data_IF_354553212979
#
_entry.id   IF_354553212979
#
_cell.length_a   1.000
_cell.length_b   1.000
_cell.length_c   1.000
_cell.angle_alpha   90.00
_cell.angle_beta   90.00
_cell.angle_gamma   90.00
#
_symmetry.space_group_name_H-M   'P 1'
#
loop_
_entity.id
_entity.type
_entity.pdbx_description
1 polymer ?
#
# COMPACT_ATOMS: atom_id res chain seq x y z
N UNK A 1 -2.40 -6.82 -6.24
CA UNK A 1 -2.29 -7.65 -4.91
C UNK A 1 -3.92 -7.50 -4.33
N UNK A 2 -5.32 -7.99 -4.04
CA UNK A 2 -6.09 -6.78 -3.82
C UNK A 2 -6.56 -7.61 -2.41
N UNK A 3 -6.21 -7.31 -1.38
CA UNK A 3 -6.00 -7.64 0.11
C UNK A 3 -7.09 -7.72 0.54
N UNK A 4 -7.55 -8.27 2.17
CA UNK A 4 -9.10 -8.17 2.56
C UNK A 4 -8.47 -6.72 3.13
N UNK A 5 -7.22 -6.76 3.79
CA UNK A 5 -6.28 -5.82 4.80
C UNK A 5 -5.28 -5.49 4.70
N UNK A 6 -4.91 -4.59 4.76
CA UNK A 6 -2.91 -4.13 4.62
C UNK A 6 -2.76 -3.47 5.89
N UNK A 7 -2.20 -4.14 6.47
CA UNK A 7 -1.33 -3.50 7.62
C UNK A 7 0.28 -2.89 7.62
N UNK A 8 0.00 -1.70 8.04
CA UNK A 8 1.23 -0.99 7.47
C UNK A 8 2.16 -0.31 8.87
N UNK A 9 3.13 -0.63 9.17
CA UNK A 9 3.84 0.22 10.08
C UNK A 9 4.54 1.51 9.27
N UNK A 10 4.92 2.49 10.45
CA UNK A 10 5.39 4.08 9.94
C UNK A 10 6.80 3.64 8.99
N UNK A 11 6.52 4.30 8.47
CA UNK A 11 8.06 4.98 7.68
C UNK A 11 9.26 5.38 8.05
N UNK A 12 10.22 4.88 7.69
CA UNK A 12 11.69 4.99 8.51
C UNK A 12 12.53 5.30 7.00
N UNK A 13 13.23 5.95 7.02
CA UNK A 13 13.88 6.91 6.75
C UNK A 13 15.46 6.76 6.71
N UNK A 14 16.38 5.95 5.90
CA UNK A 14 18.08 5.71 5.93
C UNK A 14 18.62 6.29 5.07
N UNK A 15 19.56 7.13 5.65
CA UNK A 15 20.79 7.93 4.84
C UNK A 15 21.69 6.43 4.89
N UNK A 16 22.42 5.97 3.30
CA UNK A 16 23.41 5.33 3.45
C UNK A 16 24.75 6.23 2.87
N UNK A 17 25.84 5.62 3.24
CA UNK A 17 27.01 6.52 3.90
C UNK A 17 27.94 5.01 3.45
N UNK A 18 29.17 5.34 2.10
CA UNK A 18 30.11 4.29 2.20
C UNK A 18 30.57 3.88 3.65
N UNK A 19 30.20 2.34 3.41
CA UNK A 19 31.40 1.70 4.58
C UNK A 19 31.07 2.00 5.81
N UNK A 20 29.76 2.66 6.06
CA UNK A 20 29.29 2.45 7.40
C UNK A 20 27.94 2.39 7.80
N UNK A 21 27.26 1.76 8.67
CA UNK A 21 26.13 1.35 8.84
C UNK A 21 24.89 2.25 8.36
N UNK A 22 23.60 2.10 7.94
CA UNK A 22 22.57 2.95 7.55
C UNK A 22 22.05 3.77 9.04
N UNK A 23 22.18 5.34 9.02
CA UNK A 23 21.33 6.08 10.22
C UNK A 23 20.40 6.54 9.60
N UNK A 24 19.19 6.08 10.77
CA UNK A 24 17.91 6.98 10.79
C UNK A 24 17.76 8.15 10.43
N UNK A 25 17.26 8.47 9.65
CA UNK A 25 16.70 10.15 9.29
C UNK A 25 15.44 10.70 9.03
N UNK A 26 15.31 11.88 9.30
CA UNK A 26 14.07 12.12 9.06
C UNK A 26 13.82 12.40 7.30
N UNK A 27 12.49 12.40 7.13
CA UNK A 27 12.21 12.67 6.39
C UNK A 27 12.60 13.45 4.71
N UNK A 28 13.16 13.43 4.52
CA UNK A 28 14.13 14.06 3.10
C UNK A 28 13.26 15.31 1.99
N UNK A 29 11.92 15.09 2.35
CA UNK A 29 10.86 16.08 1.62
C UNK A 29 9.55 15.84 2.42
N UNK A 30 9.07 17.29 2.61
CA UNK A 30 7.45 17.07 3.49
C UNK A 30 6.48 17.03 2.49
N UNK A 31 6.67 16.41 1.00
CA UNK A 31 6.09 16.11 -0.09
C UNK A 31 6.38 14.71 -0.36
N UNK A 32 7.22 13.95 0.63
CA UNK A 32 7.15 12.75 0.15
C UNK A 32 6.43 11.71 1.18
N UNK A 33 6.05 10.72 1.02
CA UNK A 33 5.31 9.79 1.86
C UNK A 33 3.72 8.97 0.98
N UNK A 34 3.53 8.57 1.90
CA UNK A 34 1.64 7.44 1.66
C UNK A 34 0.71 8.94 1.61
N UNK A 35 0.09 8.75 0.60
CA UNK A 35 -1.11 9.53 -0.02
C UNK A 35 -2.21 8.89 0.40
N UNK A 36 -3.38 8.96 0.27
CA UNK A 36 -4.71 8.42 0.43
C UNK A 36 -5.83 9.75 -0.60
N UNK A 37 -6.32 8.48 -1.86
CA UNK A 37 -7.43 9.72 -2.05
C UNK A 37 -8.75 9.49 -1.11
N UNK A 38 -8.70 10.75 -0.64
CA UNK A 38 -10.46 10.80 0.37
C UNK A 38 -11.58 10.67 -0.76
N UNK A 39 -12.66 10.46 0.00
CA UNK A 39 -13.79 10.31 -0.52
C UNK A 39 -14.57 11.62 -1.19
N UNK A 40 -14.17 12.54 -1.15
CA UNK A 40 -14.28 13.91 -1.56
C UNK A 40 -13.20 14.07 -2.80
N UNK A 41 -12.49 13.17 -3.41
CA UNK A 41 -11.43 12.97 -4.32
C UNK A 41 -9.97 13.66 -3.96
N UNK A 42 -10.01 14.10 -3.14
CA UNK A 42 -8.49 15.46 -2.38
C UNK A 42 -7.59 13.81 -2.47
N UNK A 43 -6.46 14.12 -2.99
CA UNK A 43 -5.29 13.47 -2.73
C UNK A 43 -5.03 13.88 -1.28
N UNK A 44 -5.07 13.50 -0.38
CA UNK A 44 -4.07 13.77 1.07
C UNK A 44 -3.33 12.78 1.93
N UNK A 45 -2.17 13.60 1.67
CA UNK A 45 -0.62 12.87 2.94
C UNK A 45 -1.39 12.30 3.66
N UNK A 46 -0.70 11.33 4.24
CA UNK A 46 -1.15 10.82 5.59
C UNK A 46 0.38 10.29 6.72
N UNK A 47 -0.02 10.47 7.56
CA UNK A 47 1.40 10.02 8.58
C UNK A 47 0.62 8.67 9.34
N UNK A 48 1.60 7.76 9.47
CA UNK A 48 1.24 6.73 10.82
C UNK A 48 2.33 6.72 12.02
N UNK A 49 1.87 7.50 12.90
CA UNK A 49 3.00 7.22 14.01
C UNK A 49 3.47 6.08 14.29
N UNK A 50 5.38 6.67 15.17
CA UNK A 50 5.91 5.40 15.14
C UNK A 50 5.56 4.73 15.80
N UNK A 51 4.78 4.40 16.63
CA UNK A 51 4.39 3.16 18.05
C UNK A 51 2.98 2.95 17.63
N UNK A 52 2.60 2.93 15.86
CA UNK A 52 1.70 2.84 15.79
C UNK A 52 1.54 1.70 14.64
N UNK A 53 0.42 0.97 14.38
CA UNK A 53 0.13 0.60 12.93
C UNK A 53 -1.01 0.80 12.61
N UNK A 54 -0.93 1.48 10.96
CA UNK A 54 -2.52 1.80 9.94
C UNK A 54 -2.97 0.19 9.67
N UNK A 55 -4.31 0.24 9.65
CA UNK A 55 -4.65 -0.54 8.75
C UNK A 55 -5.53 -0.04 7.24
N UNK A 56 -5.29 -0.46 6.63
CA UNK A 56 -6.25 -0.43 5.33
C UNK A 56 -7.09 -1.20 4.48
N UNK A 57 -8.63 -1.09 4.46
CA UNK A 57 -9.39 -1.54 3.70
C UNK A 57 -9.06 -1.53 2.48
N UNK A 58 -9.08 -3.28 1.88
CA UNK A 58 -8.82 -3.87 0.73
C UNK A 58 -9.81 -4.19 -0.37
N UNK A 59 -10.34 -4.58 -1.51
CA UNK A 59 -11.17 -4.80 -2.06
C UNK A 59 -11.77 -6.19 -1.99
N UNK A 60 -11.77 -6.94 -1.33
CA UNK A 60 -12.12 -8.32 -0.67
C UNK A 60 -12.82 -7.79 0.30
N UNK A 61 -12.50 -7.12 1.22
CA UNK A 61 -13.13 -6.93 2.09
C UNK A 61 -14.17 -5.84 2.04
N UNK A 62 -13.84 -4.59 0.88
CA UNK A 62 -15.40 -3.84 0.20
C UNK A 62 -16.42 -4.78 -0.65
N UNK A 63 -16.42 -5.74 -0.59
CA UNK A 63 -17.12 -7.13 -1.73
C UNK A 63 -18.06 -7.96 -0.59
N UNK A 64 -17.40 -8.22 0.28
CA UNK A 64 -17.60 -8.94 1.94
C UNK A 64 -18.47 -8.25 2.49
N UNK A 65 -18.42 -6.97 2.67
CA UNK A 65 -19.02 -6.12 3.60
C UNK A 65 -20.45 -5.11 2.65
N UNK A 66 -20.54 -5.56 1.35
CA UNK A 66 -21.27 -4.82 0.61
C UNK A 66 -21.30 -3.57 0.40
N UNK A 67 -19.62 -2.69 0.24
CA UNK A 67 -19.28 -1.55 0.21
C UNK A 67 -19.78 -0.67 1.44
N UNK A 68 -20.14 -1.29 2.56
CA UNK A 68 -19.83 -0.39 3.80
C UNK A 68 -18.50 -0.43 4.32
N UNK A 69 -17.62 -1.27 3.98
CA UNK A 69 -16.38 -0.31 3.96
C UNK A 69 -15.49 -0.80 2.78
N UNK A 70 -14.97 0.73 2.72
CA UNK A 70 -14.38 0.66 0.86
C UNK A 70 -12.85 0.78 1.17
N UNK A 71 -12.66 0.58 -0.48
CA UNK A 71 -10.74 0.25 -0.65
C UNK A 71 -10.53 1.02 -0.84
N UNK A 72 -9.68 1.96 -0.33
CA UNK A 72 -9.13 3.40 -0.41
C UNK A 72 -7.88 3.76 -1.20
N UNK A 73 -8.00 4.09 -2.51
CA UNK A 73 -6.70 4.38 -3.49
C UNK A 73 -5.95 5.43 -2.71
N UNK A 74 -4.52 4.50 -2.80
CA UNK A 74 -3.41 5.21 -2.23
C UNK A 74 -2.41 5.26 -2.77
N UNK A 75 -0.85 5.73 -2.76
CA UNK A 75 -0.12 5.49 -3.34
C UNK A 75 1.43 6.26 -2.39
N UNK A 76 2.63 5.87 -3.16
CA UNK A 76 3.41 6.63 -2.21
C UNK A 76 4.10 7.56 -3.44
N UNK A 77 4.08 8.73 -3.21
CA UNK A 77 5.23 9.81 -3.57
C UNK A 77 6.31 10.62 -3.20
N UNK A 78 6.99 10.50 -4.01
CA UNK A 78 8.84 11.09 -3.83
C UNK A 78 8.55 12.24 -4.00
N UNK A 79 8.86 12.90 -3.07
CA UNK A 79 8.82 14.57 -3.19
C UNK A 79 10.31 15.27 -3.57
N UNK A 80 10.58 16.52 -3.98
CA UNK A 80 11.55 16.91 -4.25
C UNK A 80 12.93 16.79 -3.04
N UNK A 81 13.91 16.67 -3.12
CA UNK A 81 15.05 16.59 -2.45
C UNK A 81 16.26 16.69 -2.66
N UNK A 82 17.20 17.34 -1.77
CA UNK A 82 18.55 18.18 -1.88
C UNK A 82 19.33 16.80 -3.33
N UNK A 83 19.53 17.32 -4.01
CA UNK A 83 20.89 16.77 -5.26
C UNK A 83 21.72 16.03 -4.15
N UNK A 84 21.91 14.51 -4.79
CA UNK A 84 22.82 13.54 -3.93
C UNK A 84 22.54 13.04 -2.94
N UNK A 85 21.35 13.18 -2.22
CA UNK A 85 20.92 12.56 -1.01
C UNK A 85 20.61 11.00 -1.00
N UNK A 86 21.09 10.27 -1.04
CA UNK A 86 21.09 9.16 -0.38
C UNK A 86 20.29 8.35 0.51
N UNK A 87 19.26 8.84 0.46
CA UNK A 87 18.01 8.24 1.66
C UNK A 87 17.17 7.28 0.63
N UNK A 88 17.23 6.09 1.13
CA UNK A 88 15.90 5.02 1.18
C UNK A 88 14.71 5.38 1.89
N UNK A 89 13.29 5.01 1.55
CA UNK A 89 12.35 5.48 2.25
C UNK A 89 11.61 3.31 2.46
N UNK A 90 11.82 3.20 4.02
CA UNK A 90 12.08 1.53 3.87
C UNK A 90 10.34 1.34 4.51
N UNK A 91 9.17 0.40 4.64
CA UNK A 91 8.08 0.55 5.32
C UNK A 91 7.71 -1.00 5.25
N UNK A 92 7.29 -1.65 6.50
CA UNK A 92 6.63 -3.07 6.39
C UNK A 92 5.25 -3.32 5.99
N UNK A 93 4.81 -4.14 4.99
CA UNK A 93 3.70 -3.74 5.06
C UNK A 93 3.01 -5.40 5.09
N UNK A 94 2.24 -5.68 5.46
CA UNK A 94 1.70 -6.89 5.98
C UNK A 94 0.39 -7.08 5.14
N UNK A 95 0.11 -8.07 3.88
CA UNK A 95 -1.27 -8.51 3.30
C UNK A 95 -1.85 -9.62 4.30
N UNK A 96 -3.58 -9.20 4.64
CA UNK A 96 -3.62 -10.06 5.24
C UNK A 96 -4.78 -10.64 4.47
N UNK A 97 -5.00 -11.96 3.96
CA UNK A 97 -6.06 -12.36 2.91
C UNK A 97 -7.26 -13.34 4.05
N UNK A 98 -8.31 -13.67 3.20
CA UNK A 98 -8.45 -14.91 3.74
C UNK A 98 -8.46 -16.38 2.30
N UNK A 99 -8.55 -17.58 2.97
CA UNK A 99 -8.27 -18.91 2.56
C UNK A 99 -8.94 -18.49 1.06
N UNK A 100 -8.31 -19.05 -0.29
CA UNK A 100 -8.61 -18.98 -1.79
C UNK A 100 -9.70 -19.81 -1.55
N UNK A 101 -10.61 -20.84 -0.88
CA UNK A 101 -12.18 -21.35 -0.76
C UNK A 101 -12.53 -20.53 -0.07
N UNK A 102 -12.78 -19.62 0.27
CA UNK A 102 -13.72 -18.69 1.20
C UNK A 102 -14.43 -17.58 0.31
N UNK A 103 -15.78 -17.74 0.58
CA UNK A 103 -16.61 -17.33 0.07
C UNK A 103 -16.47 -16.01 0.09
N UNK A 104 -16.66 -14.78 -1.19
CA UNK A 104 -16.78 -13.35 -0.84
C UNK A 104 -17.74 -12.79 -1.02
N UNK A 105 -18.47 -13.02 -2.14
CA UNK A 105 -20.09 -12.97 -2.81
C UNK A 105 -20.14 -14.34 -3.24
N UNK A 106 -21.89 -13.69 -3.80
CA UNK A 106 -22.87 -14.79 -3.86
C UNK A 106 -21.97 -15.89 -5.59
N UNK A 107 -21.35 -15.10 -6.20
CA UNK A 107 -20.80 -16.00 -7.37
C UNK A 107 -19.51 -15.97 -7.50
N UNK A 108 -18.58 -15.84 -6.15
CA UNK A 108 -17.06 -15.86 -6.20
C UNK A 108 -16.83 -16.17 -5.27
N UNK A 109 -15.29 -16.70 -5.13
CA UNK A 109 -14.78 -17.16 -3.61
C UNK A 109 -13.23 -15.75 -3.75
N UNK A 110 -12.11 -15.85 -2.78
CA UNK A 110 -11.77 -15.38 -2.79
C UNK A 110 -10.64 -15.49 -4.14
N UNK A 111 -10.31 -16.84 -4.46
CA UNK A 111 -9.33 -17.77 -4.93
C UNK A 111 -10.04 -17.32 -6.59
N UNK A 112 -11.12 -17.32 -6.91
CA UNK A 112 -11.74 -16.86 -8.10
C UNK A 112 -11.94 -15.51 -8.73
N UNK A 113 -11.65 -14.47 -7.61
CA UNK A 113 -11.98 -12.75 -7.54
C UNK A 113 -10.19 -12.63 -7.86
N UNK A 114 -9.50 -13.56 -7.13
CA UNK A 114 -7.84 -12.92 -7.09
C UNK A 114 -7.72 -13.61 -8.68
N UNK A 115 -7.56 -14.34 -9.38
CA UNK A 115 -7.68 -14.71 -10.82
C UNK A 115 -8.16 -13.89 -12.00
N UNK A 116 -9.33 -13.00 -11.23
CA UNK A 116 -9.42 -12.65 -12.49
C UNK A 116 -9.08 -11.15 -12.73
N UNK A 117 -8.44 -10.34 -11.65
CA UNK A 117 -7.69 -9.36 -10.74
C UNK A 117 -6.34 -9.58 -11.64
N UNK A 118 -5.74 -10.64 -11.19
CA UNK A 118 -4.40 -11.01 -12.30
C UNK A 118 -4.67 -11.01 -13.61
N UNK A 119 -5.64 -11.09 -13.91
CA UNK A 119 -6.00 -11.69 -15.41
C UNK A 119 -6.16 -10.31 -16.21
N UNK A 120 -6.66 -9.06 -15.36
CA UNK A 120 -7.32 -7.80 -15.71
C UNK A 120 -6.05 -6.76 -16.25
N UNK A 121 -5.01 -7.21 -14.85
CA UNK A 121 -4.25 -6.75 -14.81
C UNK A 121 -2.67 -6.93 -15.34
N UNK A 122 -2.65 -8.41 -16.03
CA UNK A 122 -0.95 -8.95 -16.20
C UNK A 122 -1.65 -9.69 -17.57
N UNK A 123 -2.52 -9.66 -18.20
CA UNK A 123 -2.91 -10.30 -19.63
C UNK A 123 -2.33 -10.11 -20.54
N UNK A 124 -1.65 -8.12 -20.71
CA UNK A 124 -1.59 -7.08 -22.02
C UNK A 124 0.25 -7.90 -21.52
N UNK A 125 0.55 -8.61 -20.92
CA UNK A 125 1.89 -8.25 -20.93
C UNK A 125 2.39 -10.23 -21.77
N UNK A 126 1.17 -10.59 -22.50
CA UNK A 126 1.66 -12.09 -23.32
C UNK A 126 1.55 -11.57 -24.76
N UNK A 127 1.22 -10.51 -25.24
CA UNK A 127 2.22 -9.99 -26.50
C UNK A 127 3.44 -9.37 -27.13
N UNK A 128 4.54 -10.22 -26.73
CA UNK A 128 5.86 -10.06 -27.11
C UNK A 128 6.00 -11.64 -27.38
#
# INVERSE_FOLDING_TARGET
MNPSIAGLCSAIFLREEAGLEPTIVPSPSPTSGLYIRTRGGDLTKVSIPPDCLAFQTGEALELVTAGKLRATPHCVRVGQTQVGAKISRETFALFMQPDTHQRISESDTFGSFSKKVLEEHYEEARVI
#
